data_IF_309324061033
#
_entry.id   IF_309324061033
#
_cell.length_a   1.000
_cell.length_b   1.000
_cell.length_c   1.000
_cell.angle_alpha   90.00
_cell.angle_beta   90.00
_cell.angle_gamma   90.00
#
_symmetry.space_group_name_H-M   'P 1'
#
loop_
_entity.id
_entity.type
_entity.pdbx_description
1 polymer ?
#
# COMPACT_ATOMS: atom_id res chain seq x y z
N UNK A 1 -4.08 12.51 5.21
CA UNK A 1 -4.47 10.88 5.04
C UNK A 1 -5.60 10.67 4.34
N UNK A 2 -5.45 9.89 3.41
CA UNK A 2 -6.85 9.36 2.71
C UNK A 2 -7.39 8.16 3.94
N UNK A 3 -8.11 7.97 4.02
CA UNK A 3 -9.13 7.03 4.83
C UNK A 3 -9.54 6.67 3.91
N UNK A 4 -9.23 4.63 3.24
CA UNK A 4 -10.03 4.27 2.56
C UNK A 4 -10.82 3.26 3.01
N UNK A 5 -11.88 2.73 3.22
CA UNK A 5 -12.54 1.78 3.97
C UNK A 5 -12.89 0.67 2.54
N UNK A 6 -12.49 -0.61 2.71
CA UNK A 6 -12.81 -1.99 1.80
C UNK A 6 -13.93 -2.44 2.48
N UNK A 7 -15.00 -1.91 1.73
CA UNK A 7 -16.22 -2.57 2.46
C UNK A 7 -17.36 -1.97 2.02
N UNK A 8 -18.67 -2.66 2.19
CA UNK A 8 -20.06 -1.62 1.86
C UNK A 8 -19.77 -0.11 2.26
N UNK A 9 -19.52 0.00 3.48
CA UNK A 9 -19.43 1.59 3.78
C UNK A 9 -18.23 2.54 3.13
N UNK A 10 -17.79 2.25 1.72
CA UNK A 10 -17.24 2.82 1.14
C UNK A 10 -17.83 4.20 0.23
N UNK A 11 -19.11 4.20 0.15
CA UNK A 11 -19.80 5.16 -0.36
C UNK A 11 -20.25 6.27 1.27
N UNK A 12 -19.74 5.67 2.48
CA UNK A 12 -20.47 6.06 3.61
C UNK A 12 -18.93 7.25 4.20
N UNK A 13 -17.88 6.60 3.74
CA UNK A 13 -16.34 7.91 3.72
C UNK A 13 -16.33 8.46 2.76
N UNK A 14 -16.51 8.03 1.60
CA UNK A 14 -16.03 9.10 0.63
C UNK A 14 -17.03 10.10 0.89
N UNK A 15 -18.64 9.61 1.25
CA UNK A 15 -19.35 11.03 1.95
C UNK A 15 -19.36 11.76 2.84
N UNK A 16 -18.48 11.02 4.05
CA UNK A 16 -17.60 11.38 4.85
C UNK A 16 -16.56 12.49 4.83
N UNK A 17 -16.04 11.89 3.76
CA UNK A 17 -14.64 13.04 3.86
C UNK A 17 -15.45 13.91 2.53
N UNK A 18 -16.26 14.13 1.79
CA UNK A 18 -16.66 14.85 0.97
C UNK A 18 -17.14 15.89 2.32
N UNK A 19 -18.01 15.63 2.64
CA UNK A 19 -19.11 16.56 3.80
C UNK A 19 -18.22 17.17 4.74
N UNK A 20 -16.97 16.87 5.15
CA UNK A 20 -15.49 17.71 5.81
C UNK A 20 -15.09 18.53 5.32
N UNK A 21 -15.23 18.30 3.54
CA UNK A 21 -14.17 19.48 2.79
C UNK A 21 -15.14 20.78 2.62
N UNK A 22 -16.38 19.74 2.06
CA UNK A 22 -17.76 20.94 2.08
C UNK A 22 -17.57 21.78 3.54
N UNK A 23 -17.68 21.10 4.68
CA UNK A 23 -17.35 22.33 5.67
C UNK A 23 -16.51 22.83 5.55
N UNK A 24 -15.23 22.59 5.10
CA UNK A 24 -13.69 23.73 5.38
C UNK A 24 -14.09 24.29 4.21
N UNK A 25 -14.91 24.33 3.40
CA UNK A 25 -15.23 25.44 2.39
C UNK A 25 -14.45 24.81 1.19
N UNK A 26 -14.01 24.26 1.05
CA UNK A 26 -12.90 23.16 -0.11
C UNK A 26 -13.73 22.96 -1.44
N UNK A 27 -13.53 23.77 -2.46
CA UNK A 27 -14.14 23.20 -4.01
C UNK A 27 -13.23 22.23 -4.98
N UNK A 28 -13.90 21.23 -6.00
CA UNK A 28 -13.18 20.75 -6.39
C UNK A 28 -12.18 20.00 -5.98
N UNK A 29 -12.32 19.56 -4.73
CA UNK A 29 -11.07 18.52 -3.99
C UNK A 29 -11.02 17.14 -4.06
N UNK A 30 -12.16 16.56 -4.92
CA UNK A 30 -11.81 15.46 -4.81
C UNK A 30 -12.80 14.97 -6.78
N UNK A 31 -11.79 14.46 -7.47
CA UNK A 31 -12.39 13.81 -8.65
C UNK A 31 -12.82 12.82 -8.57
N UNK A 32 -14.14 12.27 -9.71
CA UNK A 32 -14.83 10.75 -9.73
C UNK A 32 -15.26 10.55 -11.03
N UNK A 33 -14.52 9.86 -11.63
CA UNK A 33 -15.10 9.56 -13.01
C UNK A 33 -14.56 8.06 -13.11
N UNK A 34 -15.53 7.55 -14.28
CA UNK A 34 -14.60 6.15 -15.32
C UNK A 34 -13.85 6.50 -15.93
N UNK A 35 -13.00 5.95 -16.61
CA UNK A 35 -11.87 5.66 -17.57
C UNK A 35 -11.64 3.96 -17.88
N UNK A 36 -11.24 4.31 -19.86
CA UNK A 36 -11.11 3.14 -20.09
C UNK A 36 -9.84 2.79 -19.71
N UNK A 37 -9.11 1.99 -19.18
CA UNK A 37 -7.89 1.43 -18.82
C UNK A 37 -7.42 -0.22 -19.99
N UNK A 38 -7.97 -0.06 -20.98
CA UNK A 38 -7.37 -0.83 -22.49
C UNK A 38 -8.21 -1.99 -22.18
N UNK A 39 -7.69 -3.06 -22.84
CA UNK A 39 -8.20 -4.52 -22.73
C UNK A 39 -7.74 -5.79 -21.33
N UNK A 40 -8.99 -5.96 -20.67
CA UNK A 40 -9.15 -6.42 -19.69
C UNK A 40 -8.54 -8.28 -20.19
N UNK A 41 -9.33 -8.49 -21.17
CA UNK A 41 -9.39 -9.88 -21.61
C UNK A 41 -9.37 -9.81 -22.73
N UNK A 42 -8.73 -10.75 -23.84
CA UNK A 42 -9.08 -11.61 -24.87
C UNK A 42 -8.02 -12.83 -25.07
N UNK A 43 -9.37 -13.28 -25.90
CA UNK A 43 -9.12 -15.41 -25.86
C UNK A 43 -9.44 -15.11 -27.60
N UNK A 44 -8.99 -16.78 -28.00
CA UNK A 44 -9.12 -17.10 -29.47
C UNK A 44 -9.29 -18.36 -29.09
N UNK A 45 -10.68 -19.12 -29.03
CA UNK A 45 -10.46 -20.16 -29.32
C UNK A 45 -10.32 -21.06 -30.27
N UNK A 46 -9.50 -22.21 -29.98
CA UNK A 46 -8.06 -23.13 -30.69
C UNK A 46 -9.16 -24.04 -32.13
N UNK A 47 -10.37 -23.87 -31.53
CA UNK A 47 -11.26 -25.11 -32.33
C UNK A 47 -11.87 -24.42 -33.04
N UNK A 48 -12.78 -23.56 -32.53
CA UNK A 48 -13.95 -22.81 -33.15
C UNK A 48 -13.01 -22.00 -34.49
N UNK A 49 -11.97 -20.90 -33.55
CA UNK A 49 -11.58 -19.96 -34.13
C UNK A 49 -12.41 -18.79 -33.53
N UNK A 50 -13.07 -18.73 -32.95
CA UNK A 50 -14.44 -17.45 -32.40
C UNK A 50 -13.13 -16.54 -31.83
N UNK A 51 -13.30 -15.41 -31.89
CA UNK A 51 -12.34 -14.99 -31.21
C UNK A 51 -12.74 -13.49 -29.99
N UNK A 52 -12.84 -13.29 -28.81
CA UNK A 52 -13.51 -12.14 -28.00
C UNK A 52 -12.15 -11.07 -27.14
N UNK A 53 -12.99 -9.73 -27.21
CA UNK A 53 -12.36 -9.01 -26.70
C UNK A 53 -13.02 -8.26 -25.61
N UNK A 54 -12.61 -8.04 -24.43
CA UNK A 54 -13.25 -7.00 -23.49
C UNK A 54 -12.39 -5.91 -23.11
N UNK A 55 -13.03 -4.98 -23.47
CA UNK A 55 -12.31 -3.47 -22.53
C UNK A 55 -12.39 -3.05 -20.82
N UNK A 56 -11.55 -3.27 -20.45
CA UNK A 56 -11.01 -2.87 -18.80
C UNK A 56 -11.94 -1.17 -18.35
N UNK A 57 -12.57 -0.94 -17.99
CA UNK A 57 -13.29 0.11 -17.45
C UNK A 57 -12.84 0.33 -15.69
N UNK A 58 -12.77 1.47 -14.88
CA UNK A 58 -12.39 1.27 -13.92
C UNK A 58 -13.10 2.52 -13.45
N UNK A 59 -13.36 2.78 -12.24
CA UNK A 59 -13.85 3.68 -11.17
C UNK A 59 -12.72 4.64 -10.64
N UNK A 60 -12.63 5.72 -10.79
CA UNK A 60 -10.96 6.49 -9.86
C UNK A 60 -11.82 7.47 -9.35
N UNK A 61 -10.75 7.50 -8.37
CA UNK A 61 -11.26 8.60 -6.95
C UNK A 61 -9.85 9.09 -6.51
N UNK A 62 -9.61 9.97 -7.19
CA UNK A 62 -8.35 10.97 -6.99
C UNK A 62 -8.71 12.65 -6.25
N UNK A 63 -7.13 13.02 -5.94
CA UNK A 63 -6.93 14.51 -5.68
C UNK A 63 -5.48 14.78 -5.69
N UNK A 64 -5.52 16.22 -5.50
CA UNK A 64 -3.84 16.38 -5.42
C UNK A 64 -3.54 17.51 -4.43
N UNK A 65 -2.85 17.11 -3.89
CA UNK A 65 -2.12 17.91 -2.39
C UNK A 65 -0.74 19.34 -3.18
N UNK A 66 -0.55 20.04 -2.32
CA UNK A 66 0.98 20.83 -2.97
C UNK A 66 1.62 20.29 -1.55
N UNK A 67 2.60 20.24 -1.23
CA UNK A 67 3.71 20.14 -0.49
C UNK A 67 4.81 20.97 -0.82
N UNK A 68 5.22 22.32 -0.47
CA UNK A 68 6.34 22.86 -1.20
C UNK A 68 6.05 23.21 -2.23
N UNK A 69 7.14 22.88 -3.21
CA UNK A 69 7.57 22.57 -4.89
C UNK A 69 6.74 21.70 -5.25
N UNK A 70 6.65 20.22 -4.50
CA UNK A 70 5.89 19.53 -5.35
C UNK A 70 4.59 18.59 -5.20
N UNK A 71 3.96 18.69 -6.09
CA UNK A 71 1.88 18.29 -6.56
C UNK A 71 2.22 16.41 -6.37
N UNK A 72 1.39 16.42 -5.56
CA UNK A 72 1.34 14.75 -5.25
C UNK A 72 -0.06 14.52 -5.82
N UNK A 73 -0.66 13.88 -6.89
CA UNK A 73 -1.84 13.20 -7.09
C UNK A 73 -2.02 11.90 -6.39
N UNK A 74 -3.09 11.33 -6.00
CA UNK A 74 -3.55 10.39 -5.01
C UNK A 74 -4.47 9.30 -6.11
N UNK A 75 -4.40 8.42 -6.44
CA UNK A 75 -5.35 7.62 -7.30
C UNK A 75 -6.14 6.59 -6.61
N UNK A 76 -6.98 6.21 -6.38
CA UNK A 76 -7.39 4.77 -6.47
C UNK A 76 -8.55 4.31 -7.23
N UNK A 77 -8.10 3.23 -7.79
CA UNK A 77 -8.46 2.91 -8.79
C UNK A 77 -9.60 1.72 -8.32
N UNK A 78 -10.79 1.40 -8.70
CA UNK A 78 -11.52 0.57 -8.55
C UNK A 78 -12.14 -0.07 -9.58
N UNK A 79 -11.85 -1.67 -10.10
CA UNK A 79 -11.80 -2.45 -11.00
C UNK A 79 -12.84 -3.72 -10.94
N UNK A 80 -13.57 -3.59 -12.34
CA UNK A 80 -14.82 -5.08 -12.27
C UNK A 80 -14.39 -5.96 -11.81
N UNK A 81 -13.90 -6.18 -11.43
CA UNK A 81 -13.03 -7.61 -10.85
C UNK A 81 -12.77 -7.71 -9.35
N UNK A 82 -13.03 -6.76 -9.04
CA UNK A 82 -12.74 -6.29 -7.53
C UNK A 82 -11.36 -5.75 -7.02
N UNK A 83 -10.23 -5.86 -8.29
CA UNK A 83 -9.20 -5.08 -7.67
C UNK A 83 -9.30 -3.85 -7.55
N UNK A 84 -8.40 -3.17 -6.30
CA UNK A 84 -8.19 -2.42 -6.02
C UNK A 84 -6.92 -1.42 -6.06
N UNK A 85 -6.55 -0.68 -6.46
CA UNK A 85 -4.90 -0.21 -6.96
C UNK A 85 -5.20 1.54 -6.61
N UNK A 86 -3.76 1.68 -5.91
CA UNK A 86 -3.22 2.28 -5.12
C UNK A 86 -2.51 3.17 -6.21
N UNK A 87 -2.20 4.81 -6.37
CA UNK A 87 -1.16 4.81 -7.40
C UNK A 87 -0.92 6.81 -6.56
N UNK A 88 0.37 6.72 -5.94
CA UNK A 88 0.96 8.33 -5.93
C UNK A 88 2.09 8.78 -7.07
N UNK A 89 1.02 9.57 -7.57
CA UNK A 89 2.18 10.80 -8.40
C UNK A 89 2.46 11.76 -8.45
N UNK A 90 4.22 11.52 -7.97
CA UNK A 90 4.80 12.61 -7.43
C UNK A 90 4.76 13.72 -8.92
N UNK A 91 5.03 14.74 -8.56
CA UNK A 91 4.78 16.32 -9.96
C UNK A 91 4.96 17.28 -9.34
N UNK A 92 4.92 18.78 -9.51
CA UNK A 92 5.65 19.52 -9.26
C UNK A 92 6.84 19.64 -9.85
N UNK A 93 7.75 21.19 -8.81
CA UNK A 93 8.91 21.64 -9.07
C UNK A 93 10.18 20.57 -8.05
N UNK A 94 10.97 20.21 -9.00
CA UNK A 94 12.19 19.81 -8.16
C UNK A 94 12.84 20.88 -7.12
N UNK A 95 13.35 20.04 -6.17
CA UNK A 95 13.92 20.78 -4.74
C UNK A 95 15.02 21.01 -5.73
N UNK A 96 15.50 22.11 -5.20
CA UNK A 96 16.59 22.89 -6.11
C UNK A 96 18.03 23.17 -4.62
N UNK A 97 19.28 22.82 -4.74
CA UNK A 97 20.22 23.58 -3.63
C UNK A 97 21.69 24.14 -4.74
N UNK A 98 22.60 24.74 -4.06
CA UNK A 98 23.39 25.26 -4.65
C UNK A 98 24.51 24.09 -5.06
N UNK A 99 25.39 24.08 -5.67
CA UNK A 99 26.42 22.87 -5.68
C UNK A 99 27.55 23.70 -5.62
N UNK A 100 28.32 23.12 -4.43
CA UNK A 100 29.98 23.96 -4.30
C UNK A 100 30.84 23.14 -5.78
N UNK A 101 31.82 24.09 -5.89
CA UNK A 101 32.70 24.07 -7.09
C UNK A 101 33.16 22.04 -6.88
N UNK A 102 32.90 21.20 -8.69
CA UNK A 102 32.67 19.91 -8.02
C UNK A 102 31.70 19.13 -8.41
N UNK A 103 31.39 17.71 -8.47
CA UNK A 103 30.34 16.94 -8.63
C UNK A 103 30.02 16.38 -7.29
N UNK A 104 29.32 16.55 -6.72
CA UNK A 104 28.26 16.25 -5.56
C UNK A 104 27.84 14.55 -5.65
N UNK A 105 27.90 13.59 -4.72
CA UNK A 105 27.72 12.01 -4.75
C UNK A 105 26.02 12.06 -4.07
N UNK A 106 25.93 13.44 -3.84
CA UNK A 106 24.45 13.69 -2.71
C UNK A 106 23.60 14.39 -3.78
N UNK A 107 23.58 14.63 -5.20
CA UNK A 107 22.88 15.54 -5.72
C UNK A 107 23.10 15.52 -7.18
N UNK A 108 22.01 15.58 -8.02
CA UNK A 108 22.29 15.40 -9.48
C UNK A 108 22.30 17.18 -9.94
N UNK A 109 23.37 17.79 -10.88
CA UNK A 109 23.71 18.80 -11.27
C UNK A 109 22.00 18.76 -12.56
N UNK A 110 21.74 19.97 -12.20
CA UNK A 110 20.53 20.51 -13.49
C UNK A 110 20.79 21.59 -14.29
N UNK A 111 21.59 22.43 -13.50
CA UNK A 111 22.49 23.58 -14.57
C UNK A 111 23.84 24.02 -14.03
N UNK A 112 24.66 24.81 -14.47
CA UNK A 112 25.71 24.87 -13.72
C UNK A 112 25.96 25.67 -12.29
N UNK A 113 26.43 24.82 -11.04
CA UNK A 113 26.29 25.64 -9.98
C UNK A 113 24.98 25.07 -9.45
N UNK A 114 24.06 24.52 -9.98
CA UNK A 114 22.98 23.83 -9.57
C UNK A 114 22.70 22.43 -9.17
N UNK A 115 22.20 21.76 -8.26
CA UNK A 115 21.89 20.40 -7.46
C UNK A 115 20.31 19.74 -7.06
N UNK A 116 19.84 19.23 -7.82
CA UNK A 116 19.12 18.49 -6.95
C UNK A 116 19.17 17.54 -5.94
N UNK A 117 19.31 17.98 -5.06
CA UNK A 117 19.43 16.42 -3.97
C UNK A 117 18.49 15.12 -3.67
N UNK A 118 19.56 14.16 -3.89
CA UNK A 118 18.60 13.00 -3.78
C UNK A 118 18.23 13.01 -2.45
N UNK A 119 16.75 12.71 -3.00
CA UNK A 119 15.73 12.75 -1.53
C UNK A 119 15.03 11.14 -1.87
N UNK A 120 14.28 10.77 -0.63
CA UNK A 120 13.24 9.58 -0.94
C UNK A 120 11.99 10.75 -0.09
N UNK A 121 10.66 10.09 -1.63
CA UNK A 121 8.86 10.42 -0.42
C UNK A 121 8.65 9.22 0.10
N UNK A 122 7.96 8.76 1.09
CA UNK A 122 7.65 7.40 1.26
C UNK A 122 6.28 8.31 1.56
N UNK A 123 4.95 7.11 1.39
CA UNK A 123 4.10 7.10 1.18
C UNK A 123 3.36 5.87 2.31
N UNK A 124 2.34 6.45 3.34
CA UNK A 124 2.03 5.50 3.82
C UNK A 124 0.52 5.17 3.53
N UNK A 125 -0.01 4.40 3.40
CA UNK A 125 -1.71 3.65 3.07
C UNK A 125 -2.10 2.89 4.50
N UNK A 126 -3.42 3.79 4.93
CA UNK A 126 -4.05 2.86 6.08
C UNK A 126 -5.26 2.09 5.09
N UNK A 127 -5.18 1.17 5.77
CA UNK A 127 -5.97 -0.19 4.81
C UNK A 127 -7.16 -0.87 6.23
N UNK A 128 -8.62 -0.52 6.23
CA UNK A 128 -9.84 -0.78 7.35
C UNK A 128 -10.33 -1.92 6.17
N UNK A 129 -10.00 -3.25 6.75
CA UNK A 129 -10.76 -4.28 5.90
C UNK A 129 -12.36 -4.99 6.96
N UNK A 130 -13.09 -4.52 5.83
CA UNK A 130 -14.15 -5.07 6.25
C UNK A 130 -14.78 -6.05 5.51
N UNK A 131 -14.46 -7.59 5.80
CA UNK A 131 -14.64 -8.34 4.84
C UNK A 131 -15.78 -9.58 5.50
N UNK A 132 -16.92 -9.36 5.36
CA UNK A 132 -18.70 -9.98 5.79
C UNK A 132 -18.30 -10.34 7.38
N UNK A 133 -17.97 -9.38 7.61
CA UNK A 133 -17.87 -8.96 9.30
C UNK A 133 -16.51 -8.48 9.44
N UNK A 134 -16.02 -8.44 10.84
CA UNK A 134 -15.05 -7.66 12.01
C UNK A 134 -13.64 -8.35 12.06
N UNK A 135 -13.86 -9.81 11.80
CA UNK A 135 -12.83 -10.27 12.12
C UNK A 135 -11.54 -10.85 11.17
N UNK A 136 -10.35 -10.25 10.63
CA UNK A 136 -9.64 -10.30 9.81
C UNK A 136 -8.25 -11.38 10.18
N UNK A 137 -7.65 -11.89 9.49
CA UNK A 137 -6.87 -12.86 9.76
C UNK A 137 -5.47 -12.14 8.12
N UNK A 138 -3.99 -12.03 8.90
CA UNK A 138 -3.53 -11.75 7.62
C UNK A 138 -2.19 -13.16 7.63
N UNK A 139 -2.08 -13.37 6.33
CA UNK A 139 -1.09 -14.12 6.14
C UNK A 139 -0.14 -13.99 5.07
N UNK A 140 1.92 -13.91 5.69
CA UNK A 140 2.43 -14.06 4.49
C UNK A 140 2.70 -15.03 3.32
N UNK A 141 2.43 -15.05 2.43
CA UNK A 141 2.44 -15.64 1.10
C UNK A 141 4.01 -15.52 0.30
N UNK A 142 4.47 -16.28 0.37
CA UNK A 142 6.02 -16.92 -0.75
C UNK A 142 5.74 -17.69 -1.87
N UNK A 143 6.37 -17.65 -3.18
CA UNK A 143 6.35 -18.57 -3.67
C UNK A 143 7.84 -19.22 -3.69
N UNK A 144 7.84 -20.76 -3.02
CA UNK A 144 8.81 -21.65 -3.27
C UNK A 144 9.14 -22.68 -4.07
N UNK A 145 10.50 -22.87 -4.16
CA UNK A 145 10.88 -23.92 -5.21
C UNK A 145 10.96 -25.27 -4.60
N UNK A 146 10.36 -26.13 -5.26
CA UNK A 146 10.25 -27.37 -4.88
C UNK A 146 11.91 -28.32 -5.17
N UNK A 147 12.56 -28.63 -3.89
CA UNK A 147 13.54 -29.51 -4.26
C UNK A 147 13.47 -31.09 -5.17
N UNK A 148 14.55 -31.46 -5.85
CA UNK A 148 14.27 -32.66 -6.21
C UNK A 148 14.20 -33.42 -5.61
N UNK A 149 13.15 -34.71 -5.91
CA UNK A 149 12.57 -35.43 -5.20
C UNK A 149 11.27 -36.48 -5.89
N UNK A 150 11.33 -37.48 -5.59
CA UNK A 150 10.32 -38.47 -6.21
C UNK A 150 9.25 -37.40 -6.89
N UNK A 151 8.37 -36.85 -6.01
CA UNK A 151 7.59 -35.93 -6.37
C UNK A 151 8.04 -35.28 -7.77
N UNK A 152 8.95 -34.71 -7.67
CA UNK A 152 9.66 -34.01 -8.45
C UNK A 152 10.52 -33.76 -9.02
N UNK A 153 10.41 -35.16 -9.55
CA UNK A 153 11.80 -35.89 -10.50
C UNK A 153 12.19 -34.76 -11.55
N UNK A 154 11.84 -33.85 -11.83
CA UNK A 154 12.50 -32.82 -12.99
C UNK A 154 12.65 -31.38 -12.60
N UNK A 155 12.49 -31.33 -10.96
CA UNK A 155 13.31 -30.17 -9.90
C UNK A 155 12.52 -28.95 -10.75
N UNK A 156 11.17 -28.58 -11.28
CA UNK A 156 11.03 -27.49 -11.98
C UNK A 156 9.63 -27.05 -11.23
N UNK A 157 9.17 -27.90 -10.08
CA UNK A 157 8.14 -27.37 -9.69
C UNK A 157 8.35 -26.57 -8.78
N UNK A 158 7.12 -25.51 -8.67
CA UNK A 158 7.31 -24.76 -7.21
C UNK A 158 5.87 -24.38 -6.46
N UNK A 159 5.73 -23.54 -5.57
CA UNK A 159 4.47 -23.79 -4.50
C UNK A 159 4.56 -22.94 -3.70
N UNK A 160 3.48 -22.09 -3.42
CA UNK A 160 3.31 -21.56 -2.46
C UNK A 160 3.24 -21.91 -0.70
N UNK A 161 3.98 -20.62 0.19
CA UNK A 161 3.75 -20.90 1.57
C UNK A 161 3.16 -19.75 2.01
N UNK A 162 2.21 -20.02 3.18
CA UNK A 162 1.87 -18.97 4.01
C UNK A 162 1.99 -19.40 5.16
N UNK A 163 2.54 -17.96 5.50
CA UNK A 163 2.98 -17.87 7.21
C UNK A 163 1.75 -17.13 7.95
N UNK A 164 1.19 -17.47 8.73
CA UNK A 164 0.47 -16.72 9.51
C UNK A 164 0.95 -15.77 10.71
N UNK A 165 0.50 -14.49 10.27
CA UNK A 165 1.23 -13.07 11.02
C UNK A 165 0.08 -13.11 12.58
N UNK A 166 0.57 -13.17 13.81
CA UNK A 166 -0.24 -13.46 14.60
C UNK A 166 -0.23 -12.19 15.94
N UNK A 167 0.64 -11.63 15.44
CA UNK A 167 0.41 -10.57 16.36
C UNK A 167 1.03 -9.50 15.80
N UNK A 168 0.74 -8.12 16.36
CA UNK A 168 1.41 -6.87 15.54
C UNK A 168 2.94 -6.85 15.60
N UNK A 169 4.14 -7.23 16.05
CA UNK A 169 5.20 -7.44 16.31
C UNK A 169 5.29 -8.47 15.04
N UNK A 170 4.90 -9.89 14.85
CA UNK A 170 5.10 -10.64 14.05
C UNK A 170 4.72 -10.24 12.03
N UNK A 171 3.80 -9.07 12.25
CA UNK A 171 3.34 -8.56 11.32
C UNK A 171 4.16 -7.05 10.75
N UNK A 172 5.16 -6.93 11.47
CA UNK A 172 6.44 -6.42 10.60
C UNK A 172 7.13 -6.84 9.84
N UNK A 173 6.41 -6.33 8.39
CA UNK A 173 7.69 -7.16 7.10
C UNK A 173 7.96 -6.83 6.36
N UNK A 174 8.82 -6.94 5.67
CA UNK A 174 9.82 -6.42 4.07
C UNK A 174 9.38 -7.33 3.43
N UNK A 175 8.79 -6.61 2.04
CA UNK A 175 8.68 -7.41 0.78
C UNK A 175 10.11 -7.51 0.59
N UNK A 176 9.48 -9.06 -0.52
CA UNK A 176 11.10 -9.65 -1.06
C UNK A 176 10.29 -10.01 -2.54
N UNK A 177 10.98 -9.67 -3.40
CA UNK A 177 10.83 -9.90 -4.51
C UNK A 177 10.95 -10.66 -5.06
N UNK A 178 12.22 -11.71 -4.49
CA UNK A 178 13.25 -13.42 -4.87
C UNK A 178 12.37 -14.18 -4.59
N UNK A 179 11.22 -14.05 -3.98
CA UNK A 179 10.02 -15.30 -3.49
C UNK A 179 8.76 -14.21 -3.94
N UNK A 180 8.60 -13.08 -4.81
CA UNK A 180 7.41 -12.71 -5.03
C UNK A 180 6.05 -12.87 -3.93
N UNK A 181 6.95 -12.09 -3.11
CA UNK A 181 6.08 -11.84 -1.40
C UNK A 181 4.78 -11.26 -1.52
N UNK A 182 3.63 -11.46 -0.94
CA UNK A 182 2.26 -10.88 -0.83
C UNK A 182 1.86 -11.33 0.40
N UNK A 183 0.80 -10.20 1.06
CA UNK A 183 -0.03 -10.56 1.98
C UNK A 183 -1.50 -10.74 1.87
N UNK A 184 -1.71 -11.85 2.57
CA UNK A 184 -3.33 -11.86 2.35
C UNK A 184 -3.76 -11.78 3.34
N UNK A 185 -5.01 -10.41 3.38
CA UNK A 185 -5.95 -10.40 4.29
C UNK A 185 -7.34 -11.07 3.90
N UNK A 186 -7.54 -12.00 4.93
CA UNK A 186 -8.58 -12.68 4.97
C UNK A 186 -9.61 -12.71 5.65
N UNK A 187 -11.02 -13.39 5.62
CA UNK A 187 -12.06 -13.64 6.97
C UNK A 187 -12.36 -15.44 6.75
N UNK A 188 -11.06 -15.96 7.92
CA UNK A 188 -11.94 -17.10 8.11
C UNK A 188 -13.18 -17.94 7.71
N UNK A 189 -13.82 -16.97 8.60
CA UNK A 189 -15.42 -17.19 8.80
C UNK A 189 -16.43 -17.19 7.75
N UNK A 190 -15.97 -16.14 6.52
CA UNK A 190 -16.97 -16.08 5.63
C UNK A 190 -16.42 -16.95 4.03
N UNK A 191 -16.71 -17.98 3.94
CA UNK A 191 -16.50 -18.79 2.89
C UNK A 191 -16.98 -18.57 1.36
N UNK A 192 -16.54 -19.03 0.25
CA UNK A 192 -16.83 -18.71 -1.12
C UNK A 192 -17.15 -19.43 -1.61
N UNK A 193 -17.97 -19.54 -2.68
CA UNK A 193 -18.23 -20.72 -3.22
C UNK A 193 -17.30 -22.42 -3.62
N UNK A 194 -16.18 -21.93 -3.66
CA UNK A 194 -15.23 -22.83 -3.96
C UNK A 194 -14.06 -23.66 -2.26
N UNK A 195 -15.46 -23.07 -1.45
CA UNK A 195 -14.66 -23.21 0.23
C UNK A 195 -13.61 -22.53 0.36
N UNK A 196 -12.72 -21.36 0.15
CA UNK A 196 -11.84 -20.79 0.47
C UNK A 196 -12.59 -19.13 1.11
N UNK A 197 -11.76 -19.24 1.88
CA UNK A 197 -12.05 -17.52 3.04
C UNK A 197 -12.23 -16.52 1.51
N UNK A 198 -13.07 -16.08 2.21
CA UNK A 198 -13.25 -14.37 1.10
C UNK A 198 -11.79 -13.51 1.62
N UNK A 199 -11.51 -13.11 0.36
CA UNK A 199 -10.08 -12.79 0.72
C UNK A 199 -9.59 -11.37 0.16
N UNK A 200 -9.00 -10.33 0.31
CA UNK A 200 -7.68 -10.14 -0.68
C UNK A 200 -6.36 -10.12 -0.70
N UNK A 201 -5.53 -9.98 -1.56
CA UNK A 201 -4.40 -9.89 -1.31
C UNK A 201 -3.37 -8.22 -2.10
N UNK A 202 -2.72 -8.05 -0.75
CA UNK A 202 -1.95 -7.07 -1.22
C UNK A 202 -0.59 -7.41 -1.71
N UNK A 203 -0.69 -6.66 -2.79
CA UNK A 203 1.17 -6.95 -3.95
C UNK A 203 1.74 -5.43 -3.58
N UNK A 204 2.80 -5.67 -2.54
CA UNK A 204 3.67 -4.81 -2.40
C UNK A 204 4.61 -4.26 -3.85
N UNK A 205 4.55 -2.99 -3.95
CA UNK A 205 5.78 -2.54 -5.02
C UNK A 205 7.00 -3.18 -4.25
N UNK A 206 8.02 -3.54 -5.28
CA UNK A 206 9.51 -3.56 -4.79
C UNK A 206 10.30 -2.47 -4.08
N UNK A 207 9.77 -1.18 -3.90
CA UNK A 207 10.18 0.10 -3.45
C UNK A 207 11.24 -0.67 -2.29
N UNK A 208 12.42 0.60 -2.05
CA UNK A 208 13.26 0.85 -0.62
C UNK A 208 12.32 1.05 0.38
N UNK A 209 12.10 0.72 1.43
CA UNK A 209 11.90 1.47 3.05
C UNK A 209 12.76 2.42 3.14
N UNK A 210 12.53 2.74 4.45
CA UNK A 210 13.74 4.15 4.61
C UNK A 210 14.79 3.69 4.74
N UNK A 211 16.08 4.86 3.91
CA UNK A 211 17.48 4.68 3.63
C UNK A 211 18.22 5.24 4.31
N UNK A 212 17.49 6.57 5.15
CA UNK A 212 18.05 7.02 5.96
C UNK A 212 18.50 5.76 7.62
N UNK A 213 19.77 6.22 7.91
CA UNK A 213 20.38 5.68 9.04
C UNK A 213 19.31 5.80 10.28
N UNK A 214 19.33 4.60 10.99
CA UNK A 214 18.65 4.50 12.33
C UNK A 214 18.26 5.63 13.20
N UNK A 215 19.66 6.36 13.33
CA UNK A 215 19.86 7.49 14.39
C UNK A 215 19.26 8.66 14.17
N UNK A 216 18.89 8.71 12.88
CA UNK A 216 18.83 9.87 12.06
C UNK A 216 17.45 10.12 13.13
N UNK A 217 17.09 11.77 12.12
CA UNK A 217 16.01 12.37 13.04
C UNK A 217 15.11 12.24 12.01
N UNK A 218 15.19 11.73 11.04
CA UNK A 218 14.62 11.85 9.83
C UNK A 218 13.77 10.20 9.87
N UNK A 219 14.81 9.17 10.65
CA UNK A 219 14.14 8.24 10.21
C UNK A 219 13.37 7.72 11.79
N UNK A 220 13.60 8.35 13.06
CA UNK A 220 13.19 8.74 14.50
C UNK A 220 11.95 9.28 14.45
N UNK A 221 11.75 10.03 13.62
CA UNK A 221 10.20 11.34 13.19
C UNK A 221 9.29 9.98 11.90
N UNK A 222 9.62 9.35 11.41
CA UNK A 222 9.09 8.33 10.17
C UNK A 222 9.39 6.79 10.16
N UNK A 223 9.60 6.40 11.43
CA UNK A 223 10.29 5.03 11.75
C UNK A 223 9.11 4.30 11.22
N UNK A 224 7.95 4.29 10.45
CA UNK A 224 7.01 3.23 10.17
C UNK A 224 7.60 2.82 8.88
N UNK A 225 8.17 4.00 8.23
CA UNK A 225 8.88 3.32 6.53
C UNK A 225 9.70 2.30 7.06
N UNK A 226 10.21 2.03 7.94
CA UNK A 226 11.07 1.26 8.21
C UNK A 226 11.00 -0.39 7.62
N UNK A 227 9.54 -0.93 7.54
CA UNK A 227 8.51 -1.86 6.97
C UNK A 227 7.66 -1.78 6.02
N UNK A 228 8.02 -2.27 5.14
CA UNK A 228 6.72 -2.17 3.98
C UNK A 228 5.56 -2.89 4.26
N UNK A 229 5.30 -3.53 5.60
CA UNK A 229 4.17 -3.69 6.00
C UNK A 229 4.07 -3.62 8.01
N UNK A 230 3.09 -3.24 8.37
CA UNK A 230 2.68 -3.36 9.81
C UNK A 230 1.20 -3.64 9.96
N UNK A 231 0.96 -4.41 10.41
CA UNK A 231 -0.72 -4.79 11.16
C UNK A 231 -0.78 -4.34 12.57
N UNK A 232 -1.74 -3.19 13.26
CA UNK A 232 -2.02 -3.24 14.08
C UNK A 232 -3.94 -3.59 14.41
N UNK A 233 -4.40 -3.59 15.57
CA UNK A 233 -5.66 -3.99 15.98
C UNK A 233 -6.20 -2.52 15.95
N UNK A 234 -7.61 -2.28 15.25
CA UNK A 234 -8.05 -1.34 15.16
C UNK A 234 -8.16 -0.25 16.32
N UNK A 235 -8.16 0.84 15.86
CA UNK A 235 -7.99 2.05 17.22
C UNK A 235 -8.77 3.43 16.25
N UNK A 236 -9.83 4.27 16.55
CA UNK A 236 -10.32 5.55 16.28
C UNK A 236 -9.38 6.25 15.74
N UNK A 237 -8.26 6.28 16.96
CA UNK A 237 -7.42 7.87 16.95
C UNK A 237 -6.01 7.26 16.43
N UNK A 238 -5.91 6.05 16.43
CA UNK A 238 -4.65 5.10 15.20
C UNK A 238 -4.69 5.67 14.01
N UNK A 239 -4.86 7.55 13.55
CA UNK A 239 -4.67 7.41 12.33
C UNK A 239 -3.67 8.06 11.31
N UNK A 240 -2.63 8.38 11.57
CA UNK A 240 -1.28 8.53 11.10
C UNK A 240 -0.57 7.91 11.63
N UNK A 241 0.49 6.81 10.74
CA UNK A 241 1.23 6.23 11.17
C UNK A 241 3.02 6.93 11.61
N UNK A 242 2.66 8.18 11.47
CA UNK A 242 3.60 8.89 12.90
C UNK A 242 3.33 9.12 13.82
N UNK A 243 2.11 8.91 14.11
CA UNK A 243 1.37 9.73 15.04
C UNK A 243 0.56 11.51 14.64
N UNK A 244 -0.12 12.18 15.62
CA UNK A 244 -0.92 13.42 15.55
C UNK A 244 0.14 14.52 15.43
N UNK A 245 1.28 13.98 15.68
CA UNK A 245 2.37 15.30 16.49
C UNK A 245 4.33 15.16 15.45
N UNK A 246 4.26 14.44 14.60
CA UNK A 246 5.43 13.61 14.31
C UNK A 246 6.48 14.89 14.31
N UNK A 247 6.48 16.65 14.08
CA UNK A 247 7.55 17.49 14.04
C UNK A 247 7.71 17.46 15.62
N UNK A 248 6.65 17.46 16.54
CA UNK A 248 7.06 17.89 18.17
C UNK A 248 7.20 17.14 18.95
N UNK A 249 7.82 15.71 18.42
CA UNK A 249 8.05 14.30 19.63
C UNK A 249 9.35 14.48 19.15
N UNK A 250 10.14 13.41 20.49
CA UNK A 250 11.59 12.82 20.15
C UNK A 250 11.98 11.79 18.90
N UNK A 251 10.30 11.55 18.53
CA UNK A 251 10.54 10.05 17.37
C UNK A 251 10.14 8.82 18.31
N UNK A 252 9.80 7.81 17.36
CA UNK A 252 9.47 6.89 17.58
C UNK A 252 7.46 6.95 17.55
N UNK A 253 6.90 7.89 17.73
CA UNK A 253 5.80 7.95 17.65
C UNK A 253 4.87 6.89 16.53
N UNK A 254 3.20 7.25 16.91
CA UNK A 254 2.68 6.50 15.81
C UNK A 254 2.86 4.77 15.69
N UNK A 255 2.63 4.05 14.84
CA UNK A 255 2.68 2.87 14.52
C UNK A 255 3.91 2.10 15.34
N UNK A 256 5.25 2.43 15.54
CA UNK A 256 5.95 1.64 16.51
C UNK A 256 6.22 1.76 18.07
N UNK A 257 4.83 2.67 18.87
CA UNK A 257 4.57 2.99 19.38
C UNK A 257 3.19 1.98 20.29
N UNK A 258 2.54 2.39 18.62
CA UNK A 258 1.21 1.37 18.90
C UNK A 258 1.33 -0.18 19.09
N UNK A 259 2.10 -0.44 18.18
CA UNK A 259 2.15 -1.94 18.14
C UNK A 259 3.55 -2.54 19.05
N UNK A 260 3.97 -1.92 20.23
CA UNK A 260 4.89 -2.23 21.27
C UNK A 260 4.50 -3.39 22.44
N UNK A 261 3.07 -3.29 22.47
CA UNK A 261 2.13 -4.35 23.33
C UNK A 261 1.87 -5.57 22.38
N UNK A 262 2.11 -5.66 21.55
CA UNK A 262 2.49 -6.70 20.42
C UNK A 262 0.54 -7.74 20.60
N UNK A 263 -0.23 -7.19 20.60
CA UNK A 263 -1.40 -7.54 20.75
C UNK A 263 -1.90 -8.63 19.31
N UNK A 264 -2.62 -9.39 19.94
CA UNK A 264 -3.21 -10.26 18.90
C UNK A 264 -3.84 -10.00 17.84
N UNK A 265 -3.77 -10.08 16.30
CA UNK A 265 -4.42 -9.82 15.10
C UNK A 265 -5.12 -10.41 14.61
N UNK A 266 -5.20 -12.50 15.08
CA UNK A 266 -5.61 -13.07 14.10
C UNK A 266 -7.32 -13.28 14.66
N UNK A 267 -8.26 -12.71 13.97
CA UNK A 267 -9.13 -12.87 14.19
C UNK A 267 -9.95 -11.46 14.82
N UNK A 268 -9.15 -10.62 15.05
CA UNK A 268 -9.66 -9.59 14.95
C UNK A 268 -9.84 -8.41 14.36
N UNK A 269 -10.35 -7.17 14.58
CA UNK A 269 -10.61 -5.79 13.65
C UNK A 269 -9.19 -5.59 13.70
N UNK A 270 -8.73 -5.27 12.19
CA UNK A 270 -7.36 -5.04 12.07
C UNK A 270 -7.58 -3.41 11.11
N UNK A 271 -6.13 -2.59 11.39
CA UNK A 271 -5.42 -1.44 10.43
C UNK A 271 -4.34 -2.80 9.32
N UNK A 272 -4.39 -3.02 8.38
CA UNK A 272 -3.03 -2.84 7.37
C UNK A 272 -2.56 -1.66 6.83
N UNK A 273 -0.96 -1.46 7.41
CA UNK A 273 -0.35 -0.52 7.05
C UNK A 273 0.70 -0.79 5.57
N UNK A 274 0.50 -0.31 4.93
CA UNK A 274 1.35 -0.28 3.69
C UNK A 274 2.38 1.20 3.10
#
# INVERSE_FOLDING_TARGET
GVLVHVGQTEYEAGLGAGKRMKAAGVKNAICMHEEDSGVLAKHTDLWSGVAYTRRNRRFVVSFFTTVGNYDYGFYWYLYLDGTIEFEAKATGIVFTSALPEGSSDFASEIAPGLGAPFHQHLFGARLDFALDGGGCRVEEEDVVRLPFSEANPRGNAFTRRRTLLPTELAAQRDADQSVARTWVVSNPESINRLGEPVAYKLHPTGLPTMLAAEDSSVNRRATFASKALWVSQYAVDERYPTGDFPNQHAGHGGLPTWTQADRDIDGEDIVVWH
#
